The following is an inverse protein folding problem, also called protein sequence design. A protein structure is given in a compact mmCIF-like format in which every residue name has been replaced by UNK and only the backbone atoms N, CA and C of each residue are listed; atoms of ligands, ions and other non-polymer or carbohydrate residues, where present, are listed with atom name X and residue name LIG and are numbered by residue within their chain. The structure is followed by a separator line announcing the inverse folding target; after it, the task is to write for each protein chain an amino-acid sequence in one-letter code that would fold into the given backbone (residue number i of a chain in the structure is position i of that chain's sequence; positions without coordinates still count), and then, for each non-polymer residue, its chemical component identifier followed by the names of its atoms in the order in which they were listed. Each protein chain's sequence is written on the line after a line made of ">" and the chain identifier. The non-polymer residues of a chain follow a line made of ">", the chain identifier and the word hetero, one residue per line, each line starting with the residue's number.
data_IF_539121846721
#
_entry.id   IF_539121846721
#
_cell.length_a   1.000
_cell.length_b   1.000
_cell.length_c   1.000
_cell.angle_alpha   90.00
_cell.angle_beta   90.00
_cell.angle_gamma   90.00
#
_symmetry.space_group_name_H-M   'P 1'
#
loop_
_entity.id
_entity.type
_entity.pdbx_description
1 polymer ?
#
# COMPACT_ATOMS: atom_id res chain seq x y z
N UNK A 1 20.15 12.28 -34.11
CA UNK A 1 20.74 11.86 -32.56
C UNK A 1 19.71 11.48 -31.46
N UNK A 2 19.07 10.54 -32.31
CA UNK A 2 18.08 10.16 -30.88
C UNK A 2 17.48 8.80 -30.33
N UNK A 3 18.65 7.97 -31.00
CA UNK A 3 18.46 6.92 -30.52
C UNK A 3 19.27 6.02 -29.57
N UNK A 4 20.27 6.67 -29.06
CA UNK A 4 21.01 6.41 -27.49
C UNK A 4 20.34 6.72 -25.93
N UNK A 5 19.78 7.24 -26.76
CA UNK A 5 18.37 7.40 -25.00
C UNK A 5 17.67 6.18 -24.83
N UNK A 6 17.14 5.52 -25.82
CA UNK A 6 16.59 4.17 -25.49
C UNK A 6 17.24 2.92 -24.73
N UNK A 7 17.96 3.05 -24.99
CA UNK A 7 19.24 1.88 -24.54
C UNK A 7 19.54 1.62 -23.53
N UNK A 8 19.52 2.98 -22.43
CA UNK A 8 20.08 2.95 -21.19
C UNK A 8 18.88 2.65 -20.21
N UNK A 9 17.95 3.13 -20.60
CA UNK A 9 16.50 2.91 -20.22
C UNK A 9 15.91 1.50 -19.86
N UNK A 10 16.04 0.40 -21.03
CA UNK A 10 15.80 -0.49 -20.98
C UNK A 10 16.71 -1.54 -20.28
N UNK A 11 17.99 -1.06 -20.25
CA UNK A 11 19.07 -1.87 -19.34
C UNK A 11 19.25 -1.26 -18.21
N UNK A 12 18.67 -0.10 -17.48
CA UNK A 12 17.97 -0.01 -15.70
C UNK A 12 16.93 -0.73 -15.69
N UNK A 13 15.58 -0.93 -16.30
CA UNK A 13 14.31 -1.83 -16.28
C UNK A 13 14.97 -3.48 -16.03
N UNK A 14 16.02 -3.73 -16.86
CA UNK A 14 16.18 -5.14 -16.63
C UNK A 14 17.28 -5.05 -15.30
N UNK A 15 18.48 -4.38 -15.23
CA UNK A 15 18.67 -4.15 -13.94
C UNK A 15 18.05 -4.39 -12.59
N UNK A 16 16.84 -3.53 -12.73
CA UNK A 16 15.80 -3.48 -11.34
C UNK A 16 15.20 -4.75 -11.53
N UNK A 17 14.39 -5.53 -12.57
CA UNK A 17 13.97 -6.45 -12.50
C UNK A 17 15.14 -7.87 -12.12
N UNK A 18 16.47 -7.84 -12.09
CA UNK A 18 17.45 -8.93 -11.56
C UNK A 18 17.75 -8.19 -10.05
N UNK A 19 17.71 -7.42 -9.55
CA UNK A 19 18.04 -7.25 -8.03
C UNK A 19 16.38 -7.50 -7.28
N UNK A 20 15.42 -6.99 -8.11
CA UNK A 20 13.88 -7.61 -7.43
C UNK A 20 13.89 -9.30 -7.20
N UNK A 21 14.42 -9.91 -8.27
CA UNK A 21 14.52 -11.19 -8.04
C UNK A 21 15.70 -12.07 -7.58
N UNK A 22 16.31 -10.99 -6.78
CA UNK A 22 17.45 -11.49 -5.96
C UNK A 22 17.08 -11.35 -4.74
N UNK A 23 16.14 -11.14 -4.00
CA UNK A 23 15.86 -10.12 -2.24
C UNK A 23 15.86 -11.18 -1.56
N UNK A 24 16.00 -12.20 -2.12
CA UNK A 24 16.17 -13.48 -0.63
C UNK A 24 17.35 -13.63 0.52
N UNK A 25 18.32 -12.48 -0.11
CA UNK A 25 19.24 -12.63 0.92
C UNK A 25 20.82 -11.16 1.48
N UNK A 26 20.53 -11.25 2.50
CA UNK A 26 21.19 -10.13 3.01
C UNK A 26 21.36 -8.19 3.28
N UNK A 27 20.55 -7.75 3.83
CA UNK A 27 20.81 -6.90 4.30
C UNK A 27 21.53 -5.20 3.69
N UNK A 28 23.21 -6.29 4.05
CA UNK A 28 24.39 -5.36 3.73
C UNK A 28 24.42 -4.56 2.54
N UNK A 29 24.06 -6.30 1.40
CA UNK A 29 24.05 -5.73 -0.13
C UNK A 29 23.15 -4.47 -0.44
N UNK A 30 22.18 -4.39 -0.03
CA UNK A 30 21.26 -2.95 -0.43
C UNK A 30 21.98 -1.21 0.12
N UNK A 31 22.95 -1.86 0.69
CA UNK A 31 23.19 0.19 1.48
C UNK A 31 24.20 0.35 0.73
N UNK A 32 24.78 -0.44 -0.10
CA UNK A 32 26.32 -0.60 -0.62
C UNK A 32 25.89 0.01 -1.73
N UNK A 33 24.79 -0.47 -2.91
CA UNK A 33 24.47 -0.29 -3.97
C UNK A 33 23.69 1.02 -4.12
N UNK A 34 22.86 1.02 -2.72
CA UNK A 34 22.51 2.41 -2.75
C UNK A 34 23.32 3.84 -2.82
N UNK A 35 24.63 3.38 -2.09
CA UNK A 35 25.61 4.20 -2.38
C UNK A 35 26.30 4.73 -3.72
N UNK A 36 26.38 3.53 -4.18
CA UNK A 36 26.53 3.87 -5.67
C UNK A 36 25.41 4.67 -6.60
N UNK A 37 23.92 4.05 -6.54
CA UNK A 37 23.25 5.20 -7.55
C UNK A 37 23.53 6.74 -7.02
N UNK A 38 23.75 7.12 -5.91
CA UNK A 38 23.93 8.32 -5.36
C UNK A 38 24.90 9.21 -6.35
N UNK A 39 25.77 8.79 -6.61
CA UNK A 39 26.90 9.20 -7.11
C UNK A 39 26.71 9.18 -8.62
N UNK A 40 25.85 8.45 -9.58
CA UNK A 40 25.65 8.23 -10.95
C UNK A 40 24.26 9.13 -11.56
N UNK A 41 23.29 9.52 -10.58
CA UNK A 41 22.53 10.32 -11.58
C UNK A 41 21.20 10.47 -11.06
N UNK A 42 21.98 12.24 -10.26
CA UNK A 42 21.39 13.29 -9.53
C UNK A 42 19.71 13.88 -9.83
N UNK A 43 19.37 13.35 -11.06
CA UNK A 43 17.99 13.35 -11.57
C UNK A 43 17.12 12.36 -11.67
N UNK A 44 17.34 11.35 -11.08
CA UNK A 44 16.41 9.96 -11.06
C UNK A 44 15.79 10.32 -10.12
N UNK A 45 15.68 10.79 -8.87
CA UNK A 45 15.46 10.93 -7.39
C UNK A 45 13.91 11.44 -7.04
N UNK A 46 13.28 12.01 -8.12
CA UNK A 46 12.26 12.81 -8.16
C UNK A 46 10.82 12.37 -8.69
N UNK A 47 11.23 10.90 -9.38
CA UNK A 47 10.32 9.98 -9.51
C UNK A 47 9.73 8.96 -9.33
N UNK A 48 10.13 8.26 -8.06
CA UNK A 48 9.62 7.73 -7.43
C UNK A 48 9.28 7.67 -5.98
N UNK A 49 8.09 8.41 -5.46
CA UNK A 49 7.64 7.89 -3.83
C UNK A 49 7.83 6.65 -3.70
N UNK A 50 9.03 5.82 -3.13
CA UNK A 50 9.60 5.22 -2.47
C UNK A 50 8.29 4.70 -1.56
N UNK A 51 7.07 4.39 -1.50
CA UNK A 51 6.49 4.22 -0.51
C UNK A 51 6.85 3.19 0.21
N UNK A 52 7.52 3.21 0.99
CA UNK A 52 7.85 2.05 2.30
C UNK A 52 6.90 2.02 2.99
N UNK A 53 6.23 0.92 2.21
CA UNK A 53 4.97 0.10 2.82
C UNK A 53 5.52 -0.38 4.55
N UNK A 54 5.24 -0.29 5.87
CA UNK A 54 5.03 -0.80 6.18
C UNK A 54 5.01 -2.56 6.92
N UNK A 55 6.54 -3.22 7.48
CA UNK A 55 6.23 -4.94 6.89
C UNK A 55 4.62 -5.65 7.66
N UNK A 56 4.08 -5.02 8.78
CA UNK A 56 2.71 -5.18 9.32
C UNK A 56 1.79 -5.03 8.06
N UNK A 57 1.90 -4.07 7.23
CA UNK A 57 0.91 -3.58 6.22
C UNK A 57 1.22 -4.76 4.84
N UNK A 58 2.42 -4.75 4.58
CA UNK A 58 2.46 -6.08 3.40
C UNK A 58 2.28 -7.40 4.08
N UNK A 59 2.08 -7.99 5.71
CA UNK A 59 1.54 -9.44 5.69
C UNK A 59 0.28 -9.27 5.97
N UNK A 60 -0.43 -8.07 5.82
CA UNK A 60 -1.76 -7.80 6.23
C UNK A 60 -2.16 -8.19 4.66
N UNK A 61 -1.58 -7.29 3.76
CA UNK A 61 -2.40 -7.47 2.20
C UNK A 61 -2.17 -9.10 1.64
N UNK A 62 -0.74 -9.41 1.81
CA UNK A 62 -0.45 -10.80 1.75
C UNK A 62 -1.12 -11.67 2.04
N UNK A 63 -1.74 -11.46 3.22
CA UNK A 63 -2.78 -12.46 3.99
C UNK A 63 -3.98 -12.51 3.70
N UNK A 64 -4.41 -11.06 3.06
CA UNK A 64 -5.67 -11.06 2.25
C UNK A 64 -5.80 -12.18 1.28
N UNK A 65 -4.72 -11.66 0.20
CA UNK A 65 -4.53 -12.19 -0.99
C UNK A 65 -4.69 -13.79 -1.25
N UNK A 66 -3.68 -14.15 -0.41
CA UNK A 66 -3.36 -15.56 0.09
C UNK A 66 -4.74 -16.63 0.42
N UNK A 67 -5.54 -15.47 1.42
CA UNK A 67 -6.93 -15.81 2.11
C UNK A 67 -6.47 -16.59 3.05
N UNK A 68 -5.41 -16.29 3.60
CA UNK A 68 -4.84 -16.60 5.08
C UNK A 68 -5.19 -15.81 6.36
N UNK A 69 -5.95 -16.46 7.38
CA UNK A 69 -5.83 -15.44 8.56
C UNK A 69 -4.67 -14.86 9.42
N UNK A 70 -4.59 -13.34 9.46
CA UNK A 70 -3.63 -13.18 9.73
C UNK A 70 -3.73 -12.20 11.56
N UNK A 71 -2.68 -12.48 12.44
CA UNK A 71 -2.91 -11.69 13.57
C UNK A 71 -1.04 -11.48 13.63
N UNK A 72 -0.91 -9.78 13.70
CA UNK A 72 0.00 -9.55 14.55
C UNK A 72 0.12 -8.03 15.06
N UNK A 73 0.46 -7.72 16.10
CA UNK A 73 0.16 -6.89 17.47
C UNK A 73 -1.36 -6.58 17.04
N UNK A 74 -1.41 -5.50 16.79
CA UNK A 74 -3.22 -4.78 17.06
C UNK A 74 -3.58 -5.06 15.88
N UNK A 75 -3.51 -5.92 14.20
CA UNK A 75 -3.75 -6.02 13.11
C UNK A 75 -4.26 -7.34 13.23
N UNK A 76 -5.20 -7.39 12.74
CA UNK A 76 -6.06 -8.65 12.39
C UNK A 76 -6.75 -8.66 11.15
N UNK A 77 -6.46 -10.16 10.34
CA UNK A 77 -7.27 -10.24 9.26
C UNK A 77 -8.08 -11.56 9.31
N UNK A 78 -9.48 -11.56 9.09
CA UNK A 78 -10.54 -12.60 9.45
C UNK A 78 -10.63 -12.72 7.57
N UNK A 79 -10.47 -14.16 7.12
CA UNK A 79 -11.43 -14.29 5.99
C UNK A 79 -12.55 -15.03 6.07
N UNK A 80 -13.39 -14.88 4.97
CA UNK A 80 -14.66 -15.82 5.17
C UNK A 80 -15.23 -15.91 3.76
N UNK A 81 -16.08 -16.50 3.42
CA UNK A 81 -16.77 -17.25 2.25
C UNK A 81 -18.71 -16.32 2.79
N UNK A 82 -19.56 -15.22 1.87
CA UNK A 82 -20.74 -15.47 2.80
C UNK A 82 -21.50 -16.15 2.42
N UNK A 83 -23.00 -15.77 2.72
CA UNK A 83 -23.83 -16.37 2.28
C UNK A 83 -23.74 -17.13 0.28
N UNK A 84 -24.17 -15.95 -0.06
CA UNK A 84 -23.73 -15.80 -1.49
C UNK A 84 -22.77 -16.79 -1.92
N UNK A 85 -21.42 -16.64 -1.46
CA UNK A 85 -20.70 -18.02 -1.88
C UNK A 85 -19.18 -16.97 -2.51
N UNK A 86 -19.75 -15.38 -2.13
CA UNK A 86 -18.54 -14.51 -1.88
C UNK A 86 -17.88 -14.25 -1.10
N UNK A 87 -16.31 -13.84 -1.69
CA UNK A 87 -15.11 -14.09 -0.77
C UNK A 87 -15.56 -12.59 -0.34
N UNK A 88 -15.05 -12.54 0.98
CA UNK A 88 -14.50 -11.47 1.81
C UNK A 88 -13.43 -11.30 2.96
N UNK A 89 -12.78 -10.41 3.24
CA UNK A 89 -11.89 -10.33 4.38
C UNK A 89 -11.73 -9.08 5.39
N UNK A 90 -12.24 -9.27 6.06
CA UNK A 90 -12.29 -8.31 7.57
C UNK A 90 -10.93 -7.67 8.15
N UNK A 91 -10.71 -6.75 7.82
CA UNK A 91 -9.75 -6.09 8.40
C UNK A 91 -9.88 -5.21 9.52
N UNK A 92 -9.08 -6.12 10.56
CA UNK A 92 -9.57 -4.64 12.13
C UNK A 92 -8.53 -4.50 12.64
N UNK A 93 -8.34 -3.36 13.46
CA UNK A 93 -7.45 -2.88 14.17
C UNK A 93 -7.94 -2.28 15.50
N UNK A 94 -7.23 -3.11 16.47
CA UNK A 94 -7.09 -3.17 18.32
C UNK A 94 -8.41 -3.56 17.85
N UNK A 95 -9.15 -4.85 17.41
CA UNK A 95 -10.38 -5.48 17.64
C UNK A 95 -12.09 -4.34 16.48
N UNK A 96 -11.19 -3.26 16.54
CA UNK A 96 -12.55 -2.75 15.46
C UNK A 96 -12.19 -2.74 14.37
N UNK A 97 -13.06 -2.92 13.43
CA UNK A 97 -13.56 -3.44 12.27
C UNK A 97 -13.09 -2.21 11.43
N UNK A 98 -12.39 -1.69 10.24
CA UNK A 98 -11.68 -0.82 9.62
C UNK A 98 -11.74 -1.02 8.32
N UNK A 99 -11.77 -2.15 7.39
CA UNK A 99 -12.42 -2.71 6.15
C UNK A 99 -12.74 -3.96 5.81
N UNK A 100 -13.23 -4.08 4.81
CA UNK A 100 -13.73 -4.77 4.00
C UNK A 100 -13.25 -5.32 2.90
N UNK A 101 -12.39 -6.40 2.18
CA UNK A 101 -11.96 -6.45 1.12
C UNK A 101 -12.43 -7.22 0.51
N UNK A 102 -13.49 -7.17 -0.46
CA UNK A 102 -14.39 -7.97 -1.38
C UNK A 102 -14.30 -7.62 -2.92
N UNK A 103 -15.49 -7.66 -3.58
CA UNK A 103 -15.40 -7.36 -4.90
C UNK A 103 -15.41 -5.87 -5.12
N UNK A 104 -15.46 -5.39 -3.96
CA UNK A 104 -15.02 -3.43 -4.00
C UNK A 104 -14.40 -3.71 -2.42
N UNK A 105 -13.95 -3.04 -2.44
CA UNK A 105 -12.86 -2.34 -1.03
C UNK A 105 -13.68 -1.30 -0.39
N UNK A 106 -14.18 -1.72 0.93
CA UNK A 106 -15.17 -0.55 1.81
C UNK A 106 -14.09 -0.66 3.07
N UNK A 107 -14.24 0.85 3.35
CA UNK A 107 -13.32 1.62 4.60
C UNK A 107 -13.93 2.48 5.47
N UNK A 108 -12.97 2.36 6.81
CA UNK A 108 -13.68 3.10 7.54
C UNK A 108 -12.66 3.43 8.71
N UNK A 109 -13.16 4.30 9.67
CA UNK A 109 -12.10 4.89 10.37
C UNK A 109 -12.10 4.44 12.09
N UNK A 110 -13.39 3.48 12.16
CA UNK A 110 -14.29 2.99 13.56
C UNK A 110 -14.06 4.19 14.62
N UNK A 111 -14.03 4.96 14.51
CA UNK A 111 -13.93 6.29 15.53
C UNK A 111 -12.46 6.64 15.97
N UNK A 112 -11.92 6.03 15.24
CA UNK A 112 -10.14 6.38 15.68
C UNK A 112 -9.48 6.73 14.42
N UNK A 113 -9.46 8.69 14.50
CA UNK A 113 -8.62 9.00 13.46
C UNK A 113 -6.94 9.08 13.39
N UNK A 114 -6.43 8.03 13.53
CA UNK A 114 -4.83 7.49 14.10
C UNK A 114 -3.85 7.61 13.20
N UNK A 115 -2.99 7.99 13.39
CA UNK A 115 -1.60 7.70 12.30
C UNK A 115 -1.11 6.56 11.96
N UNK A 116 -1.86 5.56 12.43
CA UNK A 116 -2.19 4.12 12.60
C UNK A 116 -3.07 3.72 11.41
N UNK A 117 -4.41 3.89 12.13
CA UNK A 117 -5.78 3.28 11.20
C UNK A 117 -5.16 4.10 9.66
N UNK A 118 -4.68 5.57 9.93
CA UNK A 118 -4.68 5.84 8.32
C UNK A 118 -3.50 5.03 7.37
N UNK A 119 -2.55 4.65 8.24
CA UNK A 119 -1.54 3.90 7.35
C UNK A 119 -2.20 2.91 6.84
N UNK A 120 -2.84 1.64 7.67
CA UNK A 120 -3.62 0.51 7.39
C UNK A 120 -4.63 0.98 6.07
N UNK A 121 -5.29 1.70 6.33
CA UNK A 121 -6.37 2.52 4.85
C UNK A 121 -6.12 2.38 4.05
N UNK A 122 -4.63 3.32 4.04
CA UNK A 122 -3.93 3.68 2.70
C UNK A 122 -2.72 2.74 1.99
N UNK A 123 -2.40 1.41 3.05
CA UNK A 123 -1.73 0.05 2.56
C UNK A 123 -3.29 -0.51 1.90
N UNK A 124 -4.59 -0.48 2.41
CA UNK A 124 -5.41 -1.40 1.46
C UNK A 124 -6.02 -0.54 0.29
N UNK A 125 -5.93 0.61 0.33
CA UNK A 125 -6.13 1.52 -0.70
C UNK A 125 -5.13 1.32 -1.76
N UNK A 126 -4.41 1.87 -2.02
CA UNK A 126 -2.91 1.17 -2.87
C UNK A 126 -2.71 -0.34 -3.14
N UNK A 127 -3.38 -1.08 -2.41
CA UNK A 127 -3.24 -2.66 -2.94
C UNK A 127 -4.37 -3.33 -3.46
N UNK A 128 -5.97 -2.73 -3.21
CA UNK A 128 -7.21 -2.89 -3.59
C UNK A 128 -8.39 -1.97 -4.39
N UNK A 129 -7.64 -0.71 -4.16
CA UNK A 129 -8.51 0.47 -4.81
C UNK A 129 -7.65 1.32 -5.17
N UNK A 130 -7.66 1.74 -7.16
CA UNK A 130 -6.81 1.94 -7.38
C UNK A 130 -6.71 3.30 -7.25
N UNK A 131 -5.54 4.09 -7.09
CA UNK A 131 -5.64 5.54 -6.98
C UNK A 131 -6.32 6.70 -5.81
N UNK A 132 -6.87 5.42 -4.48
CA UNK A 132 -7.58 6.22 -3.34
C UNK A 132 -6.66 6.37 -2.70
N UNK A 133 -6.67 7.52 -1.89
CA UNK A 133 -6.02 7.71 -0.29
C UNK A 133 -6.91 8.62 0.60
N UNK A 134 -6.28 7.85 1.88
CA UNK A 134 -7.28 8.90 2.94
C UNK A 134 -5.70 10.10 3.40
N UNK A 135 -5.92 10.90 3.49
CA UNK A 135 -5.90 12.30 4.09
C UNK A 135 -5.68 13.06 5.27
N UNK A 136 -4.73 13.91 5.87
CA UNK A 136 -5.67 14.72 6.95
C UNK A 136 -4.76 16.33 6.36
N UNK A 137 -6.18 17.16 6.59
CA UNK A 137 -6.03 18.12 6.24
C UNK A 137 -6.48 19.73 7.21
N UNK A 138 -5.91 20.42 8.30
CA UNK A 138 -6.64 21.10 9.12
C UNK A 138 -7.28 20.25 10.25
N UNK A 139 -6.82 19.17 10.71
CA UNK A 139 -6.76 17.98 11.72
C UNK A 139 -8.22 17.56 11.21
N UNK A 140 -9.12 17.22 9.90
CA UNK A 140 -9.77 16.74 9.47
C UNK A 140 -9.22 15.33 8.55
N UNK A 141 -10.41 14.73 8.33
CA UNK A 141 -9.24 13.26 7.42
C UNK A 141 -10.22 13.38 6.18
N UNK A 142 -9.67 13.20 4.78
CA UNK A 142 -10.22 13.75 3.45
C UNK A 142 -9.96 12.40 2.73
N UNK A 143 -11.11 11.45 2.12
CA UNK A 143 -10.74 10.86 0.74
C UNK A 143 -10.46 11.12 -0.51
N UNK A 144 -9.40 10.77 -0.96
CA UNK A 144 -8.94 11.54 -2.52
C UNK A 144 -9.24 10.59 -3.48
N UNK A 145 -9.13 11.10 -4.62
CA UNK A 145 -8.62 9.57 -5.54
C UNK A 145 -7.65 10.02 -6.88
N UNK A 146 -7.42 9.60 -7.82
CA UNK A 146 -7.13 9.60 -9.18
C UNK A 146 -6.98 11.15 -9.48
N UNK A 147 -7.92 11.30 -9.72
CA UNK A 147 -9.25 12.64 -10.40
C UNK A 147 -9.07 14.10 -10.16
N UNK A 148 -8.51 13.89 -8.31
CA UNK A 148 -8.58 14.56 -7.64
C UNK A 148 -9.85 15.27 -6.89
N UNK A 149 -10.76 14.49 -7.35
CA UNK A 149 -11.60 14.88 -5.74
C UNK A 149 -11.81 14.38 -4.39
N UNK A 150 -11.97 15.52 -3.98
CA UNK A 150 -11.97 14.81 -2.30
C UNK A 150 -12.97 15.22 -1.75
N UNK A 151 -13.67 13.63 -1.04
CA UNK A 151 -14.78 13.90 0.10
C UNK A 151 -14.04 14.10 1.39
N UNK A 152 -14.62 14.55 2.63
CA UNK A 152 -14.96 14.41 3.88
C UNK A 152 -14.87 12.68 4.04
N UNK A 153 -13.78 12.72 4.51
CA UNK A 153 -13.88 11.03 5.61
C UNK A 153 -14.90 11.08 6.27
N UNK A 154 -16.03 10.03 6.47
CA UNK A 154 -17.39 10.25 7.00
C UNK A 154 -16.63 9.61 8.75
N UNK A 155 -17.00 9.62 9.64
CA UNK A 155 -16.38 9.04 11.45
C UNK A 155 -17.51 7.74 10.99
N UNK A 156 -16.78 7.09 11.58
CA UNK A 156 -17.62 5.30 11.83
C UNK A 156 -18.82 4.84 10.85
N UNK A 157 -18.74 5.35 9.61
CA UNK A 157 -19.29 5.21 8.67
C UNK A 157 -18.22 4.26 7.38
N UNK A 158 -18.89 3.13 6.67
CA UNK A 158 -18.07 2.62 5.93
C UNK A 158 -18.24 3.70 4.62
N UNK A 159 -17.43 3.91 3.78
CA UNK A 159 -17.03 4.36 2.37
C UNK A 159 -16.61 2.90 1.51
N UNK A 160 -17.43 3.23 0.29
CA UNK A 160 -16.84 1.98 -0.89
C UNK A 160 -16.02 3.26 -1.68
N UNK A 161 -14.74 2.56 -1.81
CA UNK A 161 -13.69 3.01 -2.84
C UNK A 161 -13.34 1.69 -3.90
#
# INVERSE_FOLDING_TARGET
>A
MTIKLVSQDLLFFVLISFIFKSWDTDMEFVTSAFSYMYTLCPFSFLLFPFFIMRKVEQQMNEAILNRKDFFKGNTSVENYITETGAREAIVKLHGNHIATVGDTLQICDAGWQTVTTKSRLNALCNEFAEGCYVFQKNFGWFLGDVDGNVIPFPTEEFVTV
#
